data_IF_359876970919
#
_entry.id   IF_359876970919
#
_cell.length_a   1.000
_cell.length_b   1.000
_cell.length_c   1.000
_cell.angle_alpha   90.00
_cell.angle_beta   90.00
_cell.angle_gamma   90.00
#
_symmetry.space_group_name_H-M   'P 1'
#
loop_
_entity.id
_entity.type
_entity.pdbx_description
1 polymer ?
#
# COMPACT_ATOMS: atom_id res chain seq x y z
N UNK A 1 87.10 46.30 37.23
CA UNK A 1 87.24 47.63 36.71
C UNK A 1 85.80 47.51 36.02
N UNK A 2 85.13 48.03 36.55
CA UNK A 2 83.77 49.35 36.30
C UNK A 2 83.10 48.45 35.16
N UNK A 3 81.96 48.52 35.98
CA UNK A 3 80.95 49.88 35.90
C UNK A 3 79.92 49.91 34.72
N UNK A 4 78.99 49.61 34.93
CA UNK A 4 77.82 50.77 34.15
C UNK A 4 76.36 49.87 33.65
N UNK A 5 75.88 50.34 34.67
CA UNK A 5 74.76 51.04 34.82
C UNK A 5 73.46 50.65 33.77
N UNK A 6 72.49 49.93 34.53
CA UNK A 6 70.85 50.03 34.46
C UNK A 6 70.31 51.20 33.34
N UNK A 7 69.77 50.72 32.69
CA UNK A 7 67.93 51.29 32.21
C UNK A 7 67.01 50.81 32.05
N UNK A 8 66.02 50.77 33.00
CA UNK A 8 64.96 50.02 32.74
C UNK A 8 64.25 51.09 31.96
N UNK A 9 63.60 50.10 30.93
CA UNK A 9 62.36 50.58 30.16
C UNK A 9 61.15 49.74 30.48
N UNK A 10 60.31 50.42 31.62
CA UNK A 10 58.93 50.08 31.52
C UNK A 10 58.03 50.04 30.30
N UNK A 11 58.05 48.92 29.75
CA UNK A 11 57.00 48.65 28.37
C UNK A 11 55.66 48.44 28.95
N UNK A 12 54.94 49.20 29.18
CA UNK A 12 53.23 48.95 29.26
C UNK A 12 52.68 48.09 28.29
N UNK A 13 52.20 46.82 29.15
CA UNK A 13 51.51 46.42 28.96
C UNK A 13 49.97 46.24 28.19
N UNK A 14 49.52 47.01 27.06
CA UNK A 14 48.07 47.01 26.76
C UNK A 14 47.58 46.06 26.54
N UNK A 15 46.69 45.81 27.44
CA UNK A 15 45.85 44.25 27.12
C UNK A 15 44.51 44.69 26.92
N UNK A 16 44.79 43.76 25.43
CA UNK A 16 43.60 43.99 24.34
C UNK A 16 42.45 42.97 24.63
N UNK A 17 41.37 43.20 25.68
CA UNK A 17 40.68 42.42 26.19
C UNK A 17 40.02 41.66 24.51
N UNK A 18 40.25 40.75 23.73
CA UNK A 18 39.54 40.38 22.61
C UNK A 18 38.49 39.95 22.86
N UNK A 19 37.02 40.32 22.87
CA UNK A 19 36.16 39.31 22.79
C UNK A 19 35.84 38.87 21.95
N UNK A 20 36.29 37.04 22.19
CA UNK A 20 35.95 36.23 21.45
C UNK A 20 34.24 36.18 20.98
N UNK A 21 32.80 36.44 20.37
CA UNK A 21 31.92 36.07 19.76
C UNK A 21 31.70 35.04 19.29
N UNK A 22 31.81 32.94 19.93
CA UNK A 22 31.77 32.24 19.60
C UNK A 22 30.25 32.21 19.11
N UNK A 23 29.91 32.67 17.64
CA UNK A 23 28.47 31.87 17.32
C UNK A 23 28.55 30.76 17.03
N UNK A 24 27.58 30.39 18.09
CA UNK A 24 27.24 29.13 17.81
C UNK A 24 26.07 28.82 17.03
N UNK A 25 26.77 28.44 15.88
CA UNK A 25 25.81 28.09 14.79
C UNK A 25 25.02 26.75 15.25
N UNK A 26 23.91 26.68 15.93
CA UNK A 26 22.98 25.36 15.92
C UNK A 26 22.52 25.28 15.01
N UNK A 27 22.92 24.03 14.00
CA UNK A 27 22.54 23.24 13.02
C UNK A 27 21.37 22.29 13.91
N UNK A 28 19.96 22.84 13.64
CA UNK A 28 18.68 22.06 13.84
C UNK A 28 18.54 21.15 12.91
N UNK A 29 19.22 20.16 12.83
CA UNK A 29 19.27 18.69 11.91
C UNK A 29 17.77 18.02 11.97
N UNK A 30 16.67 19.05 11.48
CA UNK A 30 15.01 18.32 11.56
C UNK A 30 15.33 17.19 10.68
N UNK A 31 15.60 15.84 11.54
CA UNK A 31 15.38 14.54 11.47
C UNK A 31 13.71 14.41 10.38
N UNK A 32 13.44 14.81 9.24
CA UNK A 32 12.29 14.61 8.48
C UNK A 32 12.15 13.05 8.25
N UNK A 33 11.53 11.98 9.66
CA UNK A 33 11.56 10.82 9.59
C UNK A 33 10.46 10.68 8.94
N UNK A 34 10.70 10.42 7.62
CA UNK A 34 9.56 9.36 6.66
C UNK A 34 8.95 8.47 7.59
N UNK A 35 8.07 8.44 8.13
CA UNK A 35 7.41 7.40 8.20
C UNK A 35 6.75 6.95 7.29
N UNK A 36 7.29 5.45 7.00
CA UNK A 36 6.86 4.29 6.18
C UNK A 36 5.41 4.19 6.44
N UNK A 37 4.51 4.42 6.11
CA UNK A 37 3.43 4.24 5.89
C UNK A 37 2.95 2.70 5.70
N UNK A 38 2.87 2.15 6.88
CA UNK A 38 2.81 0.39 6.20
C UNK A 38 1.26 0.12 6.38
N UNK A 39 1.37 -0.59 5.35
CA UNK A 39 -0.48 -0.83 4.53
C UNK A 39 -1.11 -1.91 5.83
N UNK A 40 -2.21 -1.62 6.09
CA UNK A 40 -3.06 -1.96 6.99
C UNK A 40 -2.73 -3.47 7.00
N UNK A 41 -2.52 -4.27 8.00
CA UNK A 41 -2.67 -5.34 8.07
C UNK A 41 -4.38 -6.17 7.30
N UNK A 42 -4.48 -7.33 6.33
CA UNK A 42 -5.60 -7.51 5.96
C UNK A 42 -6.90 -8.56 7.53
N UNK A 43 -8.16 -8.24 7.26
CA UNK A 43 -8.64 -8.31 8.68
C UNK A 43 -9.90 -9.80 8.13
N UNK A 44 -10.29 -10.72 9.08
CA UNK A 44 -11.03 -11.90 8.20
C UNK A 44 -12.17 -11.58 8.58
N UNK A 45 -13.01 -11.76 7.85
CA UNK A 45 -14.95 -10.92 7.74
C UNK A 45 -15.35 -11.59 8.63
N UNK A 46 -16.34 -11.53 9.22
CA UNK A 46 -16.95 -12.04 10.37
C UNK A 46 -18.52 -12.50 9.41
N UNK A 47 -18.77 -12.94 10.45
CA UNK A 47 -20.29 -13.57 9.70
C UNK A 47 -21.14 -12.76 9.31
N UNK A 48 -21.63 -11.65 9.82
CA UNK A 48 -22.26 -10.51 9.32
C UNK A 48 -22.10 -10.05 7.75
N UNK A 49 -20.25 -9.76 7.97
CA UNK A 49 -20.34 -9.41 6.90
C UNK A 49 -20.88 -9.61 5.36
N UNK A 50 -21.62 -8.85 4.38
CA UNK A 50 -21.74 -9.05 3.03
C UNK A 50 -20.87 -8.21 2.28
N UNK A 51 -20.77 -8.55 0.81
CA UNK A 51 -20.44 -8.45 -0.28
C UNK A 51 -21.52 -7.31 -0.53
N UNK A 52 -20.94 -6.08 -0.61
CA UNK A 52 -21.75 -4.92 -0.99
C UNK A 52 -22.23 -4.88 -2.04
N UNK A 53 -21.86 -5.31 -3.00
CA UNK A 53 -22.13 -5.60 -4.91
C UNK A 53 -23.07 -6.31 -5.11
N UNK A 54 -23.38 -7.74 -4.60
CA UNK A 54 -23.80 -8.77 -4.69
C UNK A 54 -24.99 -8.94 -3.16
N UNK A 55 -24.87 -8.75 -2.08
CA UNK A 55 -25.20 -9.07 -0.51
C UNK A 55 -24.83 -9.98 -0.11
N UNK A 56 -24.15 -10.92 -0.93
CA UNK A 56 -23.61 -12.65 -0.32
C UNK A 56 -22.70 -12.22 0.92
N UNK A 57 -23.14 -13.24 1.78
CA UNK A 57 -22.33 -13.41 3.14
C UNK A 57 -20.80 -13.99 2.68
N UNK A 58 -19.69 -13.15 2.60
CA UNK A 58 -18.60 -13.16 2.83
C UNK A 58 -18.07 -14.57 3.39
N UNK A 59 -17.85 -14.71 4.05
CA UNK A 59 -17.41 -15.65 5.34
C UNK A 59 -17.82 -17.62 4.81
N UNK A 60 -19.06 -17.20 3.91
CA UNK A 60 -19.19 -18.42 3.44
C UNK A 60 -18.09 -19.17 2.14
N UNK A 61 -16.91 -18.50 1.56
CA UNK A 61 -16.62 -18.65 0.50
C UNK A 61 -15.04 -18.08 0.88
N UNK A 62 -14.23 -18.80 1.61
CA UNK A 62 -13.36 -18.04 2.83
C UNK A 62 -12.03 -18.67 1.77
N UNK A 63 -12.38 -19.19 0.10
CA UNK A 63 -11.08 -19.27 -0.51
C UNK A 63 -11.03 -18.14 -1.50
N UNK A 64 -11.93 -16.87 -1.73
CA UNK A 64 -12.22 -16.17 -2.44
C UNK A 64 -12.41 -14.73 -1.78
N UNK A 65 -12.44 -14.40 -0.52
CA UNK A 65 -12.47 -13.28 0.18
C UNK A 65 -11.58 -11.86 -0.72
N UNK A 66 -12.26 -10.75 -1.13
CA UNK A 66 -11.51 -10.01 -1.44
C UNK A 66 -11.32 -8.47 -0.26
N UNK A 67 -10.64 -7.84 -0.14
CA UNK A 67 -10.92 -6.72 0.62
C UNK A 67 -10.95 -5.21 0.56
N UNK A 68 -11.26 -3.98 0.58
CA UNK A 68 -10.71 -3.23 0.41
C UNK A 68 -10.98 -2.52 1.96
N UNK A 69 -9.56 -2.15 2.35
CA UNK A 69 -9.46 -1.16 3.67
C UNK A 69 -9.30 0.20 3.38
N UNK A 70 -9.70 1.34 3.67
CA UNK A 70 -9.96 2.57 4.09
C UNK A 70 -9.04 3.27 4.49
N UNK A 71 -8.51 4.29 4.67
CA UNK A 71 -7.72 5.07 5.38
C UNK A 71 -8.27 5.39 7.18
N UNK A 72 -9.40 5.39 7.00
CA UNK A 72 -10.30 5.99 8.22
C UNK A 72 -10.59 4.43 9.36
N UNK A 73 -10.23 3.10 8.77
CA UNK A 73 -10.48 2.10 9.10
C UNK A 73 -11.39 1.15 8.51
N UNK A 74 -12.06 1.42 8.32
CA UNK A 74 -13.44 1.14 7.34
C UNK A 74 -13.06 -0.16 6.46
N UNK A 75 -14.08 -1.03 6.86
CA UNK A 75 -13.27 -1.87 5.67
C UNK A 75 -14.46 -2.68 4.97
N UNK A 76 -14.08 -2.83 3.39
CA UNK A 76 -15.59 -3.80 2.73
C UNK A 76 -14.61 -5.33 2.00
N UNK A 77 -15.56 -5.99 2.33
CA UNK A 77 -15.65 -7.46 2.03
C UNK A 77 -15.79 -8.05 0.86
N UNK A 78 -15.40 -8.74 0.07
CA UNK A 78 -16.26 -9.24 -1.29
C UNK A 78 -15.90 -10.71 -1.28
N UNK A 79 -16.62 -11.64 -1.96
CA UNK A 79 -16.91 -13.14 -2.34
C UNK A 79 -15.86 -13.14 -3.62
N UNK A 80 -15.41 -12.42 -4.23
CA UNK A 80 -14.66 -12.43 -5.37
C UNK A 80 -13.59 -11.33 -5.73
N UNK A 81 -12.71 -11.43 -6.69
CA UNK A 81 -12.11 -10.43 -7.02
C UNK A 81 -12.80 -9.43 -8.14
N UNK A 82 -14.20 -9.96 -9.16
CA UNK A 82 -14.55 -9.48 -9.74
C UNK A 82 -15.96 -8.60 -9.17
N UNK A 83 -16.30 -8.55 -8.32
CA UNK A 83 -17.35 -7.97 -7.01
C UNK A 83 -16.35 -6.52 -6.77
N UNK A 84 -15.27 -7.55 -6.20
CA UNK A 84 -14.26 -6.19 -5.61
C UNK A 84 -13.89 -4.87 -6.66
N UNK A 85 -13.37 -5.49 -7.82
CA UNK A 85 -13.14 -4.24 -8.77
C UNK A 85 -14.85 -3.72 -9.59
N UNK A 86 -15.49 -4.27 -9.56
CA UNK A 86 -16.80 -3.46 -9.67
C UNK A 86 -16.86 -2.46 -8.30
N UNK A 87 -17.13 -2.84 -7.52
CA UNK A 87 -17.01 -1.80 -6.20
C UNK A 87 -15.89 -0.67 -6.22
N UNK A 88 -14.56 -1.31 -6.72
CA UNK A 88 -13.41 -0.22 -6.73
C UNK A 88 -13.73 1.27 -7.45
N UNK A 89 -14.45 0.56 -8.96
CA UNK A 89 -14.70 1.18 -9.73
C UNK A 89 -15.91 2.17 -9.98
N UNK A 90 -16.72 1.62 -9.03
CA UNK A 90 -17.81 2.53 -8.77
C UNK A 90 -18.14 3.37 -7.24
N UNK A 91 -17.39 3.76 -6.96
CA UNK A 91 -17.66 3.63 -4.98
C UNK A 91 -18.60 4.48 -5.00
N UNK A 92 -18.90 5.34 -5.58
CA UNK A 92 -20.09 6.35 -5.95
C UNK A 92 -21.03 5.58 -5.66
N UNK A 93 -21.46 4.46 -5.93
CA UNK A 93 -22.97 3.52 -6.10
C UNK A 93 -22.93 2.76 -5.30
N UNK A 94 -21.69 2.61 -4.54
CA UNK A 94 -21.41 0.92 -3.43
C UNK A 94 -21.02 1.93 -1.96
N UNK A 95 -20.15 2.91 -2.04
CA UNK A 95 -20.43 3.44 -0.56
C UNK A 95 -20.31 5.11 -0.95
N UNK A 96 -21.16 5.62 -1.10
CA UNK A 96 -21.18 7.62 -0.93
C UNK A 96 -20.52 8.07 0.13
N UNK A 97 -19.90 8.69 -0.57
CA UNK A 97 -18.87 9.67 0.19
C UNK A 97 -17.33 9.43 0.42
N UNK A 98 -16.93 8.26 -0.37
CA UNK A 98 -15.62 7.83 -0.27
C UNK A 98 -15.06 7.55 -1.69
N UNK A 99 -13.92 7.31 -2.00
CA UNK A 99 -13.40 7.83 -3.15
C UNK A 99 -12.15 6.71 -3.52
N UNK A 100 -11.20 6.47 -4.24
CA UNK A 100 -10.65 5.58 -4.66
C UNK A 100 -9.50 6.48 -3.96
N UNK A 101 -8.96 7.57 -3.78
CA UNK A 101 -8.00 8.40 -2.95
C UNK A 101 -8.18 8.07 -1.32
N UNK A 102 -9.47 7.07 -0.90
CA UNK A 102 -9.48 7.16 0.60
C UNK A 102 -9.28 5.97 0.90
N UNK A 103 -8.86 4.53 0.04
CA UNK A 103 -7.93 3.52 0.02
C UNK A 103 -6.79 3.41 0.72
N UNK A 104 -6.39 2.44 1.53
CA UNK A 104 -5.13 2.63 1.85
C UNK A 104 -4.60 1.20 1.67
N UNK A 105 -5.74 0.20 1.44
CA UNK A 105 -5.26 -1.00 0.86
C UNK A 105 -6.04 -1.98 0.24
N UNK A 106 -6.02 -3.05 -0.64
CA UNK A 106 -6.76 -3.62 -1.17
C UNK A 106 -5.84 -5.43 -1.42
N UNK A 107 -6.95 -5.79 -0.93
CA UNK A 107 -6.41 -7.66 -0.59
C UNK A 107 -7.48 -8.62 -1.57
N UNK A 108 -6.81 -9.78 -2.04
CA UNK A 108 -7.49 -10.22 -2.60
C UNK A 108 -6.92 -12.15 -2.66
N UNK A 109 -7.88 -12.95 -2.34
CA UNK A 109 -6.78 -14.21 -2.06
C UNK A 109 -6.41 -14.92 -2.87
N UNK A 110 -4.99 -15.64 -3.20
CA UNK A 110 -4.34 -16.05 -3.69
C UNK A 110 -4.90 -17.77 -4.52
N UNK A 111 -5.09 -18.01 -5.42
CA UNK A 111 -6.10 -19.58 -5.98
C UNK A 111 -5.29 -20.59 -5.12
N UNK A 112 -4.04 -20.94 -5.46
CA UNK A 112 -3.61 -22.26 -4.56
C UNK A 112 -3.06 -22.19 -2.68
N UNK A 113 -2.60 -20.74 -2.58
CA UNK A 113 -2.34 -20.72 -1.11
C UNK A 113 -3.29 -20.36 -0.12
N UNK A 114 -4.43 -20.09 -0.86
CA UNK A 114 -5.70 -19.54 -0.18
C UNK A 114 -5.27 -18.30 0.65
N UNK A 115 -4.43 -17.81 0.89
CA UNK A 115 -3.94 -16.53 1.06
C UNK A 115 -4.36 -15.15 0.56
N UNK A 116 -4.56 -13.80 1.67
CA UNK A 116 -4.83 -12.95 1.12
C UNK A 116 -3.21 -12.38 1.29
N UNK A 117 -3.45 -11.42 -0.05
CA UNK A 117 -2.83 -11.27 -0.78
C UNK A 117 -2.48 -9.41 -1.20
N UNK A 118 -1.53 -8.71 -1.66
CA UNK A 118 -1.95 -7.17 -2.30
C UNK A 118 -2.05 -7.60 -3.60
N UNK A 119 -3.06 -6.71 -3.51
CA UNK A 119 -4.05 -6.70 -5.17
C UNK A 119 -3.21 -6.16 -6.26
N UNK A 120 -2.35 -5.16 -5.75
CA UNK A 120 -1.37 -4.45 -6.71
C UNK A 120 -0.23 -5.19 -6.72
N UNK A 121 0.14 -6.82 -6.44
CA UNK A 121 1.31 -7.18 -6.80
C UNK A 121 0.59 -8.11 -7.50
N UNK A 122 -0.74 -8.95 -7.49
CA UNK A 122 -0.81 -10.20 -8.27
C UNK A 122 -0.90 -9.95 -9.77
N UNK A 123 -0.74 -11.43 -10.01
CA UNK A 123 -1.02 -11.79 -11.67
C UNK A 123 -2.31 -12.23 -11.12
N UNK A 124 -3.48 -11.46 -12.29
CA UNK A 124 -5.08 -11.73 -12.84
C UNK A 124 -4.70 -12.82 -13.93
N UNK A 125 -5.66 -14.35 -13.79
CA UNK A 125 -5.94 -14.76 -14.76
C UNK A 125 -7.45 -14.53 -14.92
N UNK A 126 -7.89 -14.21 -16.28
CA UNK A 126 -9.33 -14.00 -17.12
C UNK A 126 -9.58 -14.99 -17.76
N UNK A 127 -10.82 -15.46 -17.77
CA UNK A 127 -11.81 -16.43 -18.72
C UNK A 127 -10.80 -17.76 -18.51
N UNK A 128 -10.82 -18.09 -17.75
CA UNK A 128 -10.50 -19.58 -17.23
C UNK A 128 -11.93 -20.52 -17.01
N UNK A 129 -12.05 -21.50 -17.08
CA UNK A 129 -13.06 -22.51 -16.75
C UNK A 129 -13.44 -22.81 -15.33
N UNK A 130 -12.61 -22.01 -14.71
CA UNK A 130 -12.69 -21.75 -13.23
C UNK A 130 -14.25 -20.65 -13.02
N UNK A 131 -14.70 -21.04 -11.94
CA UNK A 131 -15.73 -20.07 -11.47
C UNK A 131 -15.86 -19.79 -10.00
N UNK A 132 -15.87 -18.57 -9.68
CA UNK A 132 -16.28 -18.26 -8.64
C UNK A 132 -17.77 -18.13 -8.07
N UNK A 133 -17.70 -17.44 -6.96
CA UNK A 133 -19.04 -17.62 -6.26
C UNK A 133 -20.28 -16.75 -7.11
N UNK A 134 -19.67 -16.03 -8.01
CA UNK A 134 -20.58 -14.75 -8.78
C UNK A 134 -20.46 -15.47 -10.61
N UNK A 135 -19.89 -16.43 -10.71
CA UNK A 135 -19.54 -16.83 -11.84
C UNK A 135 -18.15 -16.59 -12.35
N UNK A 136 -18.30 -16.30 -14.08
CA UNK A 136 -17.20 -15.95 -14.01
C UNK A 136 -15.94 -15.21 -13.57
N UNK A 137 -14.86 -15.18 -13.17
CA UNK A 137 -13.99 -14.51 -12.25
C UNK A 137 -12.58 -13.76 -12.51
N UNK A 138 -12.20 -13.26 -11.90
CA UNK A 138 -10.68 -13.12 -12.28
C UNK A 138 -9.87 -14.03 -11.01
N UNK A 139 -8.62 -14.48 -11.30
CA UNK A 139 -8.31 -15.16 -10.13
C UNK A 139 -6.76 -15.25 -10.06
N UNK A 140 -6.59 -14.54 -9.25
CA UNK A 140 -5.03 -14.05 -8.40
C UNK A 140 -4.31 -15.19 -8.02
N UNK A 141 -2.93 -14.26 -8.77
CA UNK A 141 -1.74 -15.60 -8.39
C UNK A 141 -0.67 -14.47 -7.87
N UNK A 142 0.46 -15.26 -7.05
CA UNK A 142 1.49 -14.62 -6.59
C UNK A 142 2.66 -14.11 -7.49
N UNK A 143 2.77 -15.21 -8.18
CA UNK A 143 3.69 -15.14 -9.84
C UNK A 143 3.22 -15.34 -11.36
N UNK A 144 4.13 -14.46 -12.14
CA UNK A 144 3.32 -14.90 -13.02
C UNK A 144 3.81 -16.12 -14.10
N UNK A 145 4.36 -16.80 -13.08
CA UNK A 145 4.64 -18.40 -13.63
C UNK A 145 3.37 -19.20 -13.44
N UNK A 146 3.01 -19.13 -12.06
CA UNK A 146 1.47 -19.59 -11.94
C UNK A 146 0.62 -19.28 -12.12
N UNK A 147 0.43 -18.22 -12.50
CA UNK A 147 -0.79 -17.23 -13.39
C UNK A 147 -1.08 -18.22 -15.10
N UNK A 148 0.52 -18.23 -15.35
CA UNK A 148 0.72 -19.13 -16.66
C UNK A 148 0.56 -20.34 -16.94
N UNK A 149 0.91 -20.91 -15.99
CA UNK A 149 0.70 -22.51 -15.37
C UNK A 149 -1.18 -22.82 -15.45
N UNK A 150 -1.40 -21.94 -14.94
CA UNK A 150 -3.04 -22.28 -14.39
C UNK A 150 -3.70 -21.89 -15.66
N UNK A 151 -3.31 -20.77 -16.22
CA UNK A 151 -3.88 -19.92 -17.91
C UNK A 151 -4.15 -21.32 -18.44
N UNK A 152 -3.13 -22.16 -18.46
CA UNK A 152 -2.73 -23.37 -19.61
C UNK A 152 -3.48 -24.15 -18.80
N UNK A 153 -3.56 -24.87 -18.06
CA UNK A 153 -4.40 -26.07 -17.65
C UNK A 153 -6.13 -25.40 -17.67
N UNK A 154 -6.26 -24.48 -17.11
CA UNK A 154 -8.09 -23.95 -17.43
C UNK A 154 -8.63 -23.18 -18.42
N UNK A 155 -7.78 -23.30 -19.52
CA UNK A 155 -7.78 -22.77 -20.58
C UNK A 155 -8.24 -20.91 -20.36
N UNK A 156 -7.38 -20.39 -19.82
CA UNK A 156 -7.58 -19.04 -19.48
C UNK A 156 -7.15 -18.02 -20.80
N UNK A 157 -7.72 -17.00 -21.07
CA UNK A 157 -7.45 -16.14 -21.74
C UNK A 157 -6.41 -15.02 -21.56
N UNK A 158 -6.23 -14.37 -20.90
CA UNK A 158 -5.76 -13.62 -20.33
C UNK A 158 -4.79 -12.90 -18.70
N UNK A 159 -3.55 -13.03 -18.88
CA UNK A 159 -3.14 -12.70 -17.51
C UNK A 159 -3.01 -11.06 -17.76
N UNK A 160 -3.75 -10.60 -16.21
CA UNK A 160 -3.98 -9.22 -16.17
C UNK A 160 -2.94 -8.65 -14.95
N UNK A 161 -2.72 -7.45 -15.10
CA UNK A 161 -2.28 -6.62 -13.27
C UNK A 161 -3.39 -5.79 -13.08
N UNK A 162 -2.86 -5.76 -11.81
CA UNK A 162 -3.96 -5.13 -10.99
C UNK A 162 -4.12 -3.24 -12.11
N UNK A 163 -3.38 -2.94 -12.82
CA UNK A 163 -3.27 -1.37 -13.90
C UNK A 163 -3.97 -1.58 -15.11
N UNK A 164 -4.16 -3.05 -15.74
CA UNK A 164 -4.83 -3.53 -16.91
C UNK A 164 -6.05 -4.06 -16.56
N UNK A 165 -6.62 -3.95 -15.61
CA UNK A 165 -8.23 -4.15 -14.80
C UNK A 165 -8.70 -2.77 -15.14
N UNK A 166 -9.64 -3.13 -16.18
CA UNK A 166 -10.42 -1.60 -16.39
C UNK A 166 -12.31 -1.89 -16.58
N UNK A 167 -13.43 -1.28 -16.49
CA UNK A 167 -14.57 -1.28 -16.25
C UNK A 167 -14.88 -2.59 -16.98
N UNK A 168 -13.95 -1.85 -18.70
CA UNK A 168 -14.50 -2.59 -20.02
C UNK A 168 -14.29 -4.46 -19.55
N UNK A 169 -13.14 -4.84 -18.84
CA UNK A 169 -12.55 -5.80 -18.20
C UNK A 169 -13.50 -6.86 -17.72
N UNK A 170 -14.34 -6.13 -16.41
CA UNK A 170 -15.08 -6.71 -15.30
C UNK A 170 -16.62 -6.86 -16.10
N UNK A 171 -16.81 -6.28 -17.16
CA UNK A 171 -18.19 -6.00 -17.87
C UNK A 171 -17.89 -7.47 -18.53
N UNK A 172 -16.94 -7.56 -19.43
CA UNK A 172 -16.96 -8.93 -20.05
C UNK A 172 -16.69 -10.59 -19.01
N UNK A 173 -16.73 -10.38 -18.04
CA UNK A 173 -16.93 -11.53 -16.61
C UNK A 173 -18.93 -11.91 -16.56
N UNK A 174 -19.59 -10.62 -16.56
CA UNK A 174 -20.55 -10.73 -16.99
C UNK A 174 -21.57 -11.32 -17.41
N UNK A 175 -20.81 -10.86 -19.19
CA UNK A 175 -21.26 -12.06 -20.41
C UNK A 175 -21.09 -13.49 -20.44
#
# INVERSE_FOLDING_TARGET
METGQRRNRRLCHKRMRGTFWVAGVVIWFFWVGSALALDPAPVKPSKKDKCPVCGMFVYKYPDWVGEIIFKDGTTAFFDGAKDLFKYYFDLKKYNHGKTQKDIAAIYVTEYYDVKLMDAHKAFFVMGSDVYGPMGRELIPFYTKQDAGEFKKDHKGKRILVFKQITPAVIKKLDD
#
